data_IF_768587949008
#
_entry.id   IF_768587949008
#
_cell.length_a   1.000
_cell.length_b   1.000
_cell.length_c   1.000
_cell.angle_alpha   90.00
_cell.angle_beta   90.00
_cell.angle_gamma   90.00
#
_symmetry.space_group_name_H-M   'P 1'
#
loop_
_entity.id
_entity.type
_entity.pdbx_description
1 polymer ?
#
# COMPACT_ATOMS: atom_id res chain seq x y z
N UNK A 1 2.76 13.07 -0.36
CA UNK A 1 1.14 11.97 -0.24
C UNK A 1 1.75 11.28 0.21
N UNK A 2 2.88 9.96 -0.19
CA UNK A 2 2.40 9.02 0.32
C UNK A 2 3.86 8.83 1.67
N UNK A 3 4.68 9.61 1.36
CA UNK A 3 5.73 10.21 1.92
C UNK A 3 5.52 11.03 3.87
N UNK A 4 4.11 11.68 3.51
CA UNK A 4 3.41 12.40 4.25
C UNK A 4 2.59 11.65 5.45
N UNK A 5 1.94 10.87 4.90
CA UNK A 5 0.92 9.80 5.58
C UNK A 5 1.81 9.27 6.65
N UNK A 6 1.05 8.77 7.76
CA UNK A 6 1.59 7.84 8.70
C UNK A 6 1.97 6.66 8.69
N UNK A 7 0.96 6.13 7.39
CA UNK A 7 1.23 4.75 7.24
C UNK A 7 1.06 5.22 5.53
N UNK A 8 2.58 5.39 4.67
CA UNK A 8 2.80 5.08 3.39
C UNK A 8 2.26 3.85 2.50
N UNK A 9 1.15 3.65 1.75
CA UNK A 9 1.44 2.76 1.14
C UNK A 9 1.45 2.92 0.08
N UNK A 10 1.90 1.57 -0.97
CA UNK A 10 2.17 1.32 -2.57
C UNK A 10 1.71 0.29 -3.07
N UNK A 11 1.65 0.46 -4.01
CA UNK A 11 1.04 -1.15 -4.75
C UNK A 11 1.86 -1.89 -5.69
N UNK A 12 1.60 -3.08 -5.64
CA UNK A 12 2.38 -4.15 -5.98
C UNK A 12 3.15 -3.83 -7.14
N UNK A 13 2.25 -3.44 -8.47
CA UNK A 13 2.91 -3.04 -9.73
C UNK A 13 3.45 -1.80 -9.54
N UNK A 14 3.94 -0.90 -8.69
CA UNK A 14 4.21 0.69 -8.82
C UNK A 14 5.44 0.40 -9.13
N UNK A 15 5.58 1.46 -9.76
CA UNK A 15 7.18 1.76 -9.99
C UNK A 15 8.07 1.81 -8.98
N UNK A 16 9.31 1.49 -9.11
CA UNK A 16 10.47 0.85 -7.63
C UNK A 16 10.39 2.36 -7.38
N UNK A 17 11.12 3.57 -7.66
CA UNK A 17 11.26 4.60 -7.22
C UNK A 17 9.90 4.96 -6.08
N UNK A 18 8.98 4.45 -6.09
CA UNK A 18 7.32 4.81 -5.52
C UNK A 18 7.28 3.49 -4.48
N UNK A 19 7.72 2.59 -4.67
CA UNK A 19 7.62 1.76 -3.61
C UNK A 19 8.94 1.90 -2.70
N UNK A 20 9.93 2.14 -3.17
CA UNK A 20 11.35 2.97 -1.81
C UNK A 20 10.38 4.55 -1.31
N UNK A 21 9.61 4.62 -1.70
CA UNK A 21 8.84 5.98 -0.89
C UNK A 21 8.04 5.14 0.14
N UNK A 22 7.34 3.71 -0.17
CA UNK A 22 5.62 3.19 0.56
C UNK A 22 6.79 2.51 2.11
N UNK A 23 6.54 2.63 3.12
CA UNK A 23 6.62 2.20 4.07
C UNK A 23 6.38 0.35 3.72
N UNK A 24 4.64 0.50 2.93
CA UNK A 24 4.48 -0.99 3.29
C UNK A 24 3.55 -1.76 1.29
N UNK A 25 4.55 -2.55 1.14
CA UNK A 25 3.96 -2.62 -0.52
C UNK A 25 3.00 -3.63 -0.39
N UNK A 26 1.82 -3.32 -0.90
CA UNK A 26 0.87 -4.07 -1.03
C UNK A 26 0.77 -5.06 -2.16
N UNK A 27 -0.44 -5.87 -2.92
CA UNK A 27 -0.74 -6.48 -3.64
C UNK A 27 -0.73 -5.76 -5.12
N UNK A 28 -0.67 -6.42 -6.33
CA UNK A 28 -1.55 -5.28 -7.23
C UNK A 28 -2.93 -4.86 -7.47
N UNK A 29 -2.91 -4.03 -8.07
CA UNK A 29 -4.32 -3.00 -8.00
C UNK A 29 -5.15 -4.36 -8.74
N UNK A 30 -4.92 -5.06 -9.92
CA UNK A 30 -5.70 -6.38 -10.17
C UNK A 30 -5.68 -7.14 -9.22
N UNK A 31 -4.79 -7.53 -7.77
CA UNK A 31 -5.60 -8.37 -6.78
C UNK A 31 -5.79 -7.83 -6.01
N UNK A 32 -6.58 -6.66 -6.00
CA UNK A 32 -7.14 -5.92 -5.36
C UNK A 32 -6.59 -5.29 -3.67
N UNK A 33 -5.09 -5.15 -4.16
CA UNK A 33 -4.53 -4.44 -2.84
C UNK A 33 -4.82 -3.42 -2.31
N UNK A 34 -5.86 -2.56 -2.75
CA UNK A 34 -6.29 -1.63 -1.48
C UNK A 34 -7.05 -2.05 -0.41
N UNK A 35 -7.63 -2.93 -1.08
CA UNK A 35 -8.82 -4.14 -0.55
C UNK A 35 -7.72 -4.16 0.77
N UNK A 36 -6.93 -5.15 0.17
CA UNK A 36 -6.24 -6.03 1.64
C UNK A 36 -5.74 -4.94 2.45
N UNK A 37 -5.28 -3.88 2.33
CA UNK A 37 -4.56 -2.92 2.68
C UNK A 37 -5.86 -2.51 3.88
N UNK A 38 -6.52 -2.23 3.45
CA UNK A 38 -8.05 -1.78 4.46
C UNK A 38 -8.14 -2.75 5.37
N UNK A 39 -8.59 -4.03 4.90
CA UNK A 39 -8.72 -5.41 5.56
C UNK A 39 -7.52 -5.30 7.39
N UNK A 40 -6.04 -5.38 6.33
CA UNK A 40 -5.12 -5.74 7.50
C UNK A 40 -5.19 -4.75 8.36
N UNK A 41 -5.28 -3.39 8.18
CA UNK A 41 -4.78 -2.49 8.80
C UNK A 41 -5.98 -1.63 9.20
N UNK A 42 -7.14 -1.16 8.73
CA UNK A 42 -8.18 -0.87 9.19
C UNK A 42 -9.73 -1.62 9.89
N UNK A 43 -9.91 -2.55 9.34
CA UNK A 43 -11.12 -3.60 9.43
C UNK A 43 -10.53 -4.43 10.04
N UNK A 44 -9.29 -4.77 10.51
CA UNK A 44 -8.94 -6.09 11.11
C UNK A 44 -9.47 -6.14 13.16
N UNK A 45 -10.46 -7.01 13.11
CA UNK A 45 -10.82 -6.87 14.60
C UNK A 45 -9.53 -7.33 15.72
#
# INVERSE_FOLDING_TARGET
MIGYAGLGVTIGNAQENIKEIGCFVTKSNEEDGVAHVIEKFILSE
#
